data_IF_844181053172
#
_entry.id   IF_844181053172
#
_cell.length_a   1.000
_cell.length_b   1.000
_cell.length_c   1.000
_cell.angle_alpha   90.00
_cell.angle_beta   90.00
_cell.angle_gamma   90.00
#
_symmetry.space_group_name_H-M   'P 1'
#
loop_
_entity.id
_entity.type
_entity.pdbx_description
1 polymer ?
#
# COMPACT_ATOMS: atom_id res chain seq x y z
N UNK A 1 9.47 -19.06 28.14
CA UNK A 1 8.54 -18.74 26.90
C UNK A 1 8.41 -17.32 26.88
N UNK A 2 8.51 -16.81 26.20
CA UNK A 2 8.04 -15.29 25.96
C UNK A 2 7.13 -14.84 25.31
N UNK A 3 5.87 -14.64 26.08
CA UNK A 3 4.52 -14.29 24.75
C UNK A 3 5.24 -12.90 23.92
N UNK A 4 5.68 -12.88 22.96
CA UNK A 4 5.09 -12.09 22.41
C UNK A 4 4.14 -11.60 22.02
N UNK A 5 3.50 -10.75 22.80
CA UNK A 5 2.15 -9.89 22.12
C UNK A 5 2.46 -9.74 20.74
N UNK A 6 1.39 -9.45 19.98
CA UNK A 6 1.57 -9.00 18.64
C UNK A 6 1.23 -7.18 18.86
N UNK A 7 2.31 -6.35 18.60
CA UNK A 7 2.06 -4.59 19.03
C UNK A 7 1.47 -4.20 17.66
N UNK A 8 0.22 -3.89 17.33
CA UNK A 8 -0.05 -3.35 16.44
C UNK A 8 -0.84 -2.00 16.60
N UNK A 9 -0.56 -0.54 15.75
CA UNK A 9 -0.63 0.98 16.42
C UNK A 9 -0.90 1.92 15.11
N UNK A 10 -2.07 1.97 14.39
CA UNK A 10 -2.19 3.46 13.79
C UNK A 10 -2.09 4.63 14.72
N UNK A 11 -1.26 6.10 14.59
CA UNK A 11 -1.48 6.61 15.58
C UNK A 11 -2.21 7.89 14.90
N UNK A 12 -3.01 8.58 16.01
CA UNK A 12 -3.97 10.06 15.99
C UNK A 12 -3.25 10.49 17.49
N UNK A 13 -3.49 11.88 16.75
CA UNK A 13 -2.97 13.34 17.73
C UNK A 13 -3.11 14.72 17.53
N UNK A 14 -4.33 14.93 18.56
CA UNK A 14 -4.90 16.49 18.39
C UNK A 14 -3.68 17.31 19.69
N UNK A 15 -3.32 18.14 19.46
CA UNK A 15 -2.00 18.91 20.12
C UNK A 15 -2.85 19.94 21.16
N UNK A 16 -4.22 20.44 20.58
CA UNK A 16 -5.38 21.25 21.52
C UNK A 16 -5.79 20.32 22.94
N UNK A 17 -5.85 18.64 22.39
CA UNK A 17 -6.66 18.52 23.62
C UNK A 17 -6.02 17.24 24.13
N UNK A 18 -4.25 16.86 23.71
CA UNK A 18 -3.84 16.20 24.30
C UNK A 18 -3.52 14.68 23.92
N UNK A 19 -5.28 14.46 23.21
CA UNK A 19 -5.63 13.51 23.31
C UNK A 19 -4.54 12.27 21.98
N UNK A 20 -4.36 11.41 22.11
CA UNK A 20 -3.65 10.43 21.31
C UNK A 20 -4.37 8.55 20.99
N UNK A 21 -4.37 8.52 20.19
CA UNK A 21 -5.02 6.82 20.07
C UNK A 21 -3.75 5.81 19.10
N UNK A 22 -4.56 4.66 19.27
CA UNK A 22 -3.09 3.87 18.47
C UNK A 22 -4.05 2.95 18.52
N UNK A 23 -4.47 2.04 16.92
CA UNK A 23 -4.94 1.58 15.88
C UNK A 23 -4.59 -0.09 15.66
N UNK A 24 -5.13 -1.36 16.63
CA UNK A 24 -4.06 -2.57 15.76
C UNK A 24 -4.21 -3.12 14.66
N UNK A 25 -3.63 -4.36 14.66
CA UNK A 25 -3.40 -4.77 12.72
C UNK A 25 -3.67 -6.41 13.12
N UNK A 26 -4.93 -6.76 12.73
CA UNK A 26 -5.70 -8.04 12.65
C UNK A 26 -6.32 -7.91 11.53
N UNK A 27 -6.40 -8.15 10.69
CA UNK A 27 -7.51 -8.45 9.59
C UNK A 27 -8.73 -9.58 10.26
N UNK A 28 -9.75 -8.95 9.64
CA UNK A 28 -11.02 -10.20 10.15
C UNK A 28 -11.05 -11.88 9.71
N UNK A 29 -10.10 -12.14 9.10
CA UNK A 29 -10.23 -13.72 8.62
C UNK A 29 -9.77 -14.36 9.41
N UNK A 30 -9.88 -15.76 9.03
CA UNK A 30 -9.47 -17.19 9.67
C UNK A 30 -8.24 -17.69 9.12
N UNK A 31 -7.75 -16.79 8.80
CA UNK A 31 -5.94 -17.42 7.76
C UNK A 31 -5.39 -16.37 7.83
N UNK A 32 -4.22 -16.00 8.93
CA UNK A 32 -3.15 -15.28 8.09
C UNK A 32 -2.80 -14.41 7.12
N UNK A 33 -2.85 -13.13 7.06
CA UNK A 33 -2.73 -12.51 5.63
C UNK A 33 -2.02 -10.94 6.53
N UNK A 34 -1.39 -10.66 5.27
CA UNK A 34 -1.09 -9.03 5.08
C UNK A 34 -2.32 -8.24 4.68
N UNK A 35 -3.68 -8.53 4.71
CA UNK A 35 -4.66 -8.06 4.70
C UNK A 35 -4.87 -6.51 5.09
N UNK A 36 -4.40 -6.47 6.38
CA UNK A 36 -3.77 -5.02 6.64
C UNK A 36 -2.99 -4.29 6.20
N UNK A 37 -3.31 -3.38 4.86
CA UNK A 37 -2.25 -2.89 4.42
C UNK A 37 -1.46 -1.36 4.91
N UNK A 38 -0.22 -1.08 5.14
CA UNK A 38 -0.20 -0.13 5.36
C UNK A 38 -0.13 0.96 4.21
N UNK A 39 -0.99 1.65 3.27
CA UNK A 39 -1.14 2.61 2.69
C UNK A 39 -2.07 3.51 3.30
N UNK A 40 -2.70 4.57 2.86
CA UNK A 40 -3.59 5.43 3.23
C UNK A 40 -4.81 4.97 2.72
N UNK A 41 -5.72 5.09 3.54
CA UNK A 41 -7.15 4.34 3.14
C UNK A 41 -8.00 5.25 3.51
N UNK A 42 -9.22 5.68 2.04
CA UNK A 42 -9.63 6.73 1.87
C UNK A 42 -10.99 6.28 0.74
N UNK A 43 -12.37 6.14 1.50
CA UNK A 43 -13.42 5.76 1.02
C UNK A 43 -13.55 6.05 -0.38
N UNK A 44 -13.80 5.67 -1.43
CA UNK A 44 -14.20 5.85 -3.05
C UNK A 44 -12.82 6.63 -3.16
N UNK A 45 -11.40 6.99 -2.90
CA UNK A 45 -10.59 7.62 -3.30
C UNK A 45 -9.01 6.22 -3.58
N UNK A 46 -8.85 5.73 -2.54
CA UNK A 46 -7.87 5.01 -2.09
C UNK A 46 -8.68 3.93 -1.09
N UNK A 47 -9.45 2.87 -1.95
CA UNK A 47 -10.16 1.67 -1.19
C UNK A 47 -9.29 0.24 -1.64
N UNK A 48 -9.78 -0.41 -1.21
CA UNK A 48 -9.27 -2.06 -1.34
C UNK A 48 -10.91 -3.14 -1.42
N UNK A 49 -10.63 -4.02 -2.34
CA UNK A 49 -11.55 -5.52 -2.03
C UNK A 49 -11.68 -5.44 -0.41
N UNK A 50 -12.83 -6.31 -0.34
CA UNK A 50 -13.51 -6.83 0.92
C UNK A 50 -12.96 -7.69 0.68
N UNK A 51 -12.45 -9.05 1.73
CA UNK A 51 -12.05 -10.18 1.66
C UNK A 51 -11.44 -10.94 0.14
N UNK A 52 -10.82 -10.47 -0.32
CA UNK A 52 -9.79 -10.44 -1.59
C UNK A 52 -8.67 -10.02 -1.09
N UNK A 53 -7.45 -11.07 -1.20
CA UNK A 53 -6.09 -10.20 -1.18
C UNK A 53 -5.21 -9.33 -2.42
N UNK A 54 -5.42 -8.35 -2.39
CA UNK A 54 -4.46 -7.33 -3.22
C UNK A 54 -3.28 -6.78 -2.72
N UNK A 55 -2.08 -6.69 -3.42
CA UNK A 55 -1.24 -5.50 -2.62
C UNK A 55 -1.47 -4.02 -3.18
N UNK A 56 -2.73 -3.81 -2.54
CA UNK A 56 -2.95 -2.55 -3.26
C UNK A 56 -1.91 -1.32 -2.71
N UNK A 57 -1.66 -0.13 -3.86
CA UNK A 57 -0.72 0.72 -3.13
C UNK A 57 0.33 0.27 -2.63
N UNK A 58 1.03 -1.03 -2.85
CA UNK A 58 2.17 -1.44 -2.10
C UNK A 58 3.10 -2.28 -3.16
N UNK A 59 4.28 -2.74 -3.09
CA UNK A 59 5.00 -3.40 -4.20
C UNK A 59 5.05 -4.92 -3.64
N UNK A 60 4.51 -6.08 -4.22
CA UNK A 60 4.39 -6.94 -3.80
C UNK A 60 6.14 -7.86 -4.75
N UNK A 61 7.14 -8.40 -3.90
CA UNK A 61 8.37 -9.37 -5.14
C UNK A 61 8.32 -10.57 -4.54
N UNK A 62 8.39 -11.05 -5.76
CA UNK A 62 8.76 -12.51 -5.60
C UNK A 62 10.07 -13.10 -5.25
N UNK A 63 10.47 -14.08 -4.56
CA UNK A 63 11.55 -14.12 -4.16
C UNK A 63 11.66 -16.06 -4.27
N UNK A 64 11.71 -16.53 -5.08
CA UNK A 64 11.14 -18.27 -5.45
C UNK A 64 9.73 -18.41 -5.00
N UNK A 65 9.77 -19.14 -3.33
CA UNK A 65 8.51 -19.07 -2.72
C UNK A 65 8.06 -18.18 -1.93
N UNK A 66 9.09 -16.95 -1.19
CA UNK A 66 9.03 -16.08 -0.60
C UNK A 66 8.07 -14.81 -1.75
N UNK A 67 6.73 -14.99 -1.25
CA UNK A 67 6.26 -13.55 -1.90
C UNK A 67 6.19 -12.58 -0.74
N UNK A 68 7.04 -11.48 -0.56
CA UNK A 68 7.02 -10.37 0.15
C UNK A 68 6.48 -9.14 -0.25
N UNK A 69 6.06 -8.22 1.06
CA UNK A 69 4.97 -7.19 0.91
C UNK A 69 6.04 -5.86 2.24
N UNK A 70 5.33 -5.03 1.71
CA UNK A 70 5.66 -4.17 3.17
C UNK A 70 4.62 -4.07 4.01
N UNK A 71 5.00 -5.33 4.60
CA UNK A 71 3.67 -5.55 5.26
C UNK A 71 4.05 -4.73 6.63
N UNK A 72 3.26 -4.74 8.25
CA UNK A 72 3.14 -4.39 9.25
C UNK A 72 4.23 -4.94 10.22
N UNK A 73 5.55 -4.98 10.50
CA UNK A 73 6.02 -5.06 11.48
C UNK A 73 7.54 -4.24 11.32
N UNK A 74 7.26 -3.08 11.15
CA UNK A 74 8.31 -2.20 11.35
C UNK A 74 8.74 -1.50 12.18
N UNK A 75 9.82 -1.27 12.59
CA UNK A 75 10.28 -0.20 13.97
C UNK A 75 10.43 0.89 12.80
N UNK A 76 10.86 1.78 14.07
CA UNK A 76 10.48 3.49 14.04
C UNK A 76 9.90 3.73 13.07
N UNK A 77 8.45 3.40 13.39
CA UNK A 77 6.82 4.01 12.85
C UNK A 77 6.86 5.44 13.73
N UNK A 78 6.56 5.98 12.54
CA UNK A 78 6.37 7.20 13.07
C UNK A 78 5.88 8.36 11.73
N UNK A 79 4.53 9.08 12.41
CA UNK A 79 4.00 10.31 12.31
C UNK A 79 4.34 11.56 11.85
N UNK A 80 3.99 12.59 11.50
CA UNK A 80 4.25 13.93 11.71
C UNK A 80 4.12 15.10 10.52
N UNK A 81 5.01 16.54 11.05
CA UNK A 81 4.71 17.37 10.01
C UNK A 81 6.38 17.12 9.23
N UNK A 82 6.19 17.26 8.17
CA UNK A 82 7.26 17.49 7.40
C UNK A 82 7.58 19.93 6.98
N UNK A 83 8.42 19.33 6.49
CA UNK A 83 8.99 20.74 5.39
C UNK A 83 7.40 20.74 4.46
N UNK A 84 7.24 22.29 4.80
CA UNK A 84 5.76 23.23 4.17
C UNK A 84 4.85 22.76 4.32
N UNK A 85 4.58 22.24 5.53
CA UNK A 85 3.37 21.74 6.11
C UNK A 85 2.93 20.39 5.41
N UNK A 86 3.70 19.83 4.87
CA UNK A 86 3.07 18.15 4.51
C UNK A 86 3.35 17.43 5.67
N UNK A 87 2.21 16.51 5.86
CA UNK A 87 2.31 15.23 6.56
C UNK A 87 2.86 14.01 6.02
N UNK A 88 3.46 13.41 6.96
CA UNK A 88 4.62 12.16 6.86
C UNK A 88 4.12 10.86 7.34
N UNK A 89 4.09 9.85 6.63
CA UNK A 89 3.88 8.09 7.73
C UNK A 89 5.12 7.45 7.60
N UNK A 90 6.06 6.60 8.14
CA UNK A 90 7.01 6.30 7.99
C UNK A 90 8.09 5.41 8.98
N UNK A 91 8.03 4.34 8.26
CA UNK A 91 8.73 2.90 9.06
C UNK A 91 9.83 2.44 8.26
N UNK A 92 10.47 1.51 8.81
CA UNK A 92 11.84 0.40 8.22
C UNK A 92 11.26 -0.69 8.60
N UNK A 93 11.02 -2.17 8.28
CA UNK A 93 10.95 -3.36 8.50
C UNK A 93 12.40 -3.90 8.18
N UNK A 94 13.04 -4.16 9.47
CA UNK A 94 13.96 -4.54 9.58
C UNK A 94 14.25 -6.03 8.66
N UNK A 95 13.47 -6.85 8.65
CA UNK A 95 13.24 -7.98 7.62
C UNK A 95 12.56 -8.35 6.78
N UNK A 96 12.40 -8.89 5.36
CA UNK A 96 11.51 -8.99 4.59
C UNK A 96 10.78 -9.99 5.23
N UNK A 97 8.98 -9.74 4.71
CA UNK A 97 7.97 -10.60 5.45
C UNK A 97 7.55 -10.76 4.39
N UNK A 98 6.85 -12.22 4.29
CA UNK A 98 5.77 -12.79 3.59
C UNK A 98 4.41 -12.02 3.02
N UNK A 99 3.51 -12.34 2.41
CA UNK A 99 2.13 -12.04 2.41
C UNK A 99 1.13 -12.70 3.57
N UNK A 100 1.90 -13.79 3.98
CA UNK A 100 1.44 -14.98 4.96
C UNK A 100 2.10 -14.67 6.29
N UNK A 101 2.55 -13.15 6.71
CA UNK A 101 3.30 -12.87 7.88
C UNK A 101 4.79 -13.27 8.24
N UNK A 102 4.88 -14.15 7.21
CA UNK A 102 6.56 -14.89 7.69
C UNK A 102 7.86 -13.86 7.64
N UNK A 103 8.23 -13.84 8.48
CA UNK A 103 9.94 -13.23 8.28
C UNK A 103 10.45 -14.44 7.78
N UNK A 104 11.55 -13.27 6.78
CA UNK A 104 12.20 -13.95 5.64
C UNK A 104 13.93 -13.46 6.34
N UNK A 105 14.74 -14.55 7.47
CA UNK A 105 15.17 -14.05 8.27
C UNK A 105 16.86 -13.52 7.29
N UNK A 106 17.47 -12.42 7.05
CA UNK A 106 18.62 -12.88 5.95
C UNK A 106 18.27 -12.57 4.59
N UNK A 107 17.04 -11.90 5.01
CA UNK A 107 17.27 -11.74 3.49
C UNK A 107 17.18 -10.46 2.54
N UNK A 108 16.49 -9.78 3.48
CA UNK A 108 16.78 -7.70 3.42
C UNK A 108 15.87 -7.06 4.29
N UNK A 109 15.96 -5.99 3.89
CA UNK A 109 15.00 -4.85 4.61
C UNK A 109 14.25 -4.21 3.68
N UNK A 110 13.03 -3.27 4.17
CA UNK A 110 12.67 -2.12 2.80
C UNK A 110 12.42 -1.17 4.00
N UNK A 111 12.26 -0.29 3.23
CA UNK A 111 12.02 1.64 4.02
C UNK A 111 10.48 2.02 3.21
N UNK A 112 9.93 2.24 3.97
CA UNK A 112 8.45 2.76 3.77
C UNK A 112 7.95 4.40 4.16
N UNK A 113 7.95 5.34 3.26
CA UNK A 113 7.68 6.40 3.47
C UNK A 113 6.66 6.86 3.13
N UNK A 114 5.19 7.27 3.26
CA UNK A 114 4.21 8.69 2.71
C UNK A 114 4.31 10.06 3.11
N UNK A 115 4.15 10.42 1.84
CA UNK A 115 4.07 11.94 2.44
C UNK A 115 2.97 12.65 1.50
N UNK A 116 2.07 13.12 2.46
CA UNK A 116 0.72 14.04 2.09
C UNK A 116 1.13 15.49 2.23
N UNK A 117 0.91 16.32 0.70
CA UNK A 117 1.28 17.82 0.82
C UNK A 117 0.11 18.80 -0.49
N UNK A 118 -1.02 18.86 0.17
CA UNK A 118 -2.42 19.96 -0.65
C UNK A 118 -2.92 18.04 -1.00
N UNK A 119 -3.11 17.96 -2.55
CA UNK A 119 -3.67 16.87 -3.62
C UNK A 119 -2.70 16.34 -3.60
N UNK A 120 -1.62 16.58 -3.52
CA UNK A 120 -0.25 15.64 -3.47
C UNK A 120 -0.09 14.46 -2.79
N UNK A 121 -0.20 13.15 -3.29
CA UNK A 121 0.23 11.72 -1.80
C UNK A 121 1.77 11.42 -3.11
N UNK A 122 2.69 10.99 -2.01
CA UNK A 122 4.16 10.42 -2.52
C UNK A 122 4.34 9.26 -1.83
N UNK A 123 4.43 7.71 -2.40
CA UNK A 123 4.68 6.74 -1.56
C UNK A 123 6.27 6.62 -2.26
N UNK A 124 6.95 5.98 -1.04
CA UNK A 124 8.67 5.29 -1.42
C UNK A 124 8.67 4.38 -0.56
N UNK A 125 9.14 3.35 -1.56
CA UNK A 125 9.46 1.78 -1.36
C UNK A 125 11.16 1.74 -1.40
N UNK A 126 12.03 1.52 -0.37
CA UNK A 126 13.01 1.19 -0.60
C UNK A 126 13.85 0.15 -0.20
N UNK A 127 13.65 -1.15 -1.10
CA UNK A 127 14.28 -2.34 -0.77
C UNK A 127 15.82 -2.22 -0.57
N UNK A 128 16.42 -2.90 0.16
CA UNK A 128 17.90 -3.65 0.46
C UNK A 128 17.81 -5.08 0.47
N UNK A 129 18.77 -5.75 -0.56
CA UNK A 129 19.17 -7.41 -0.18
C UNK A 129 20.46 -7.62 0.85
N UNK A 130 20.34 -8.34 1.63
CA UNK A 130 21.86 -8.78 2.61
C UNK A 130 23.01 -9.30 1.57
N UNK A 131 22.24 -10.42 1.01
CA UNK A 131 22.97 -11.83 0.23
C UNK A 131 22.60 -11.08 -1.39
N UNK A 132 23.39 -11.47 -2.79
CA UNK A 132 22.90 -11.89 -4.21
C UNK A 132 21.53 -12.26 -4.03
N UNK A 133 20.74 -11.83 -4.83
CA UNK A 133 19.47 -12.79 -4.81
C UNK A 133 18.57 -12.23 -5.97
N UNK A 134 18.30 -13.45 -6.40
CA UNK A 134 16.92 -13.40 -7.53
C UNK A 134 16.03 -13.05 -7.48
N UNK A 135 15.23 -11.24 -7.79
CA UNK A 135 13.97 -11.35 -7.21
C UNK A 135 13.27 -12.32 -8.66
N UNK A 136 12.21 -12.85 -9.00
CA UNK A 136 11.20 -13.45 -9.82
C UNK A 136 10.60 -12.62 -10.84
N UNK A 137 9.81 -12.13 -10.12
CA UNK A 137 8.97 -10.35 -10.03
C UNK A 137 8.56 -9.64 -9.10
N UNK A 138 7.82 -8.81 -10.01
CA UNK A 138 7.08 -7.67 -9.00
C UNK A 138 6.03 -6.96 -9.65
N UNK A 139 4.80 -6.83 -8.10
CA UNK A 139 3.66 -6.21 -8.72
C UNK A 139 3.60 -5.27 -8.22
N UNK A 140 2.71 -3.69 -8.48
CA UNK A 140 2.10 -2.85 -7.31
C UNK A 140 0.56 -2.28 -8.28
N UNK A 141 -0.58 -2.37 -7.26
CA UNK A 141 -1.69 -2.56 -8.11
C UNK A 141 -2.70 -1.07 -7.40
N UNK A 142 -3.12 -0.32 -8.60
CA UNK A 142 -3.90 0.40 -8.23
C UNK A 142 -5.26 -0.40 -8.54
N UNK A 143 -6.68 0.09 -7.66
CA UNK A 143 -8.03 -0.01 -7.82
C UNK A 143 -8.24 0.97 -8.02
N UNK A 144 -9.43 0.89 -9.13
CA UNK A 144 -9.78 2.22 -9.73
C UNK A 144 -11.26 2.03 -9.19
N UNK A 145 -12.09 2.39 -8.31
CA UNK A 145 -13.05 2.07 -8.06
C UNK A 145 -14.29 3.25 -7.83
N UNK A 146 -15.31 2.78 -8.05
CA UNK A 146 -16.41 4.02 -8.24
C UNK A 146 -18.01 3.69 -6.87
N UNK A 147 -18.39 4.59 -6.36
CA UNK A 147 -19.39 4.60 -5.43
C UNK A 147 -20.35 3.58 -5.28
N UNK A 148 -21.22 3.03 -4.33
CA UNK A 148 -22.53 2.67 -4.65
C UNK A 148 -23.31 2.96 -5.15
N UNK A 149 -23.52 2.17 -6.48
CA UNK A 149 -24.85 2.97 -7.21
C UNK A 149 -26.66 3.24 -6.52
N UNK A 150 -26.45 2.85 -5.48
CA UNK A 150 -27.58 3.02 -4.09
C UNK A 150 -27.73 3.15 -3.06
N UNK A 151 -26.68 3.17 -2.68
CA UNK A 151 -26.46 3.23 -0.86
C UNK A 151 -25.17 4.79 -0.93
N UNK A 152 -25.33 5.89 -1.57
CA UNK A 152 -24.39 6.89 -1.76
C UNK A 152 -25.08 8.40 -1.56
N UNK A 153 -24.51 9.17 -0.57
CA UNK A 153 -24.93 10.27 -0.16
C UNK A 153 -23.98 11.48 -1.41
N UNK A 154 -24.81 12.15 -1.53
CA UNK A 154 -23.96 12.81 -2.51
C UNK A 154 -22.84 13.87 -2.03
N UNK A 155 -22.80 14.62 -0.87
CA UNK A 155 -21.70 15.01 -0.32
C UNK A 155 -20.57 13.75 -0.13
N UNK A 156 -20.34 13.15 -0.29
CA UNK A 156 -19.34 11.83 -0.23
C UNK A 156 -18.21 12.03 -1.03
N UNK A 157 -17.11 11.64 -1.30
CA UNK A 157 -16.50 12.01 -2.49
C UNK A 157 -15.87 10.30 -2.96
N UNK A 158 -15.76 10.82 -4.33
CA UNK A 158 -15.33 9.51 -5.55
C UNK A 158 -14.11 10.59 -6.10
N UNK A 159 -13.69 8.88 -7.01
CA UNK A 159 -12.96 9.67 -8.36
C UNK A 159 -13.34 10.25 -9.55
N UNK A 160 -13.46 11.07 -9.62
CA UNK A 160 -13.54 11.82 -11.38
C UNK A 160 -12.85 10.91 -12.31
N UNK A 161 -13.31 11.58 -13.31
CA UNK A 161 -12.68 11.12 -14.45
C UNK A 161 -11.61 10.84 -14.82
N UNK A 162 -9.98 11.68 -14.41
CA UNK A 162 -9.17 11.86 -14.50
C UNK A 162 -8.42 10.76 -13.20
N UNK A 163 -9.54 10.14 -12.76
CA UNK A 163 -9.43 9.05 -11.45
C UNK A 163 -7.47 9.00 -10.42
N UNK A 164 -6.92 8.31 -10.25
CA UNK A 164 -6.08 8.97 -8.89
C UNK A 164 -4.85 9.33 -9.58
N UNK A 165 -4.57 9.73 -11.08
CA UNK A 165 -3.61 10.53 -11.48
C UNK A 165 -2.08 9.89 -11.23
N UNK A 166 -2.00 8.51 -11.31
CA UNK A 166 -0.99 7.93 -10.65
C UNK A 166 0.35 8.60 -11.39
N UNK A 167 1.90 8.78 -11.08
CA UNK A 167 2.85 8.91 -11.72
C UNK A 167 3.75 7.71 -11.11
N UNK A 168 4.89 7.41 -11.92
CA UNK A 168 5.83 6.25 -11.52
C UNK A 168 7.27 7.64 -11.75
N UNK A 169 7.48 8.12 -10.38
CA UNK A 169 8.92 8.68 -10.57
C UNK A 169 10.13 8.47 -10.39
N UNK A 170 10.30 7.53 -9.98
CA UNK A 170 11.26 6.42 -9.67
C UNK A 170 10.82 4.66 -9.70
N UNK A 171 11.59 3.77 -10.20
CA UNK A 171 11.40 2.93 -10.84
C UNK A 171 12.88 2.65 -10.68
N UNK A 172 13.17 1.39 -10.19
CA UNK A 172 14.37 0.61 -9.89
C UNK A 172 14.30 -1.21 -10.34
N UNK A 173 13.03 -1.36 -10.16
CA UNK A 173 12.56 -3.03 -10.39
C UNK A 173 12.24 -2.92 -12.38
N UNK A 174 12.54 -1.84 -13.33
CA UNK A 174 11.75 -1.89 -14.75
C UNK A 174 10.96 -2.52 -14.97
N UNK A 175 9.65 -2.13 -14.32
CA UNK A 175 8.40 -2.36 -14.41
C UNK A 175 7.68 -1.60 -15.36
N UNK A 176 6.66 -2.17 -16.22
CA UNK A 176 5.64 -1.47 -17.32
C UNK A 176 4.33 -1.69 -16.35
N UNK A 177 3.75 -0.92 -16.60
CA UNK A 177 2.05 -0.75 -16.67
C UNK A 177 1.62 -2.22 -17.39
N UNK A 178 0.57 -3.08 -16.86
CA UNK A 178 -0.04 -4.00 -17.98
C UNK A 178 -1.35 -3.29 -18.31
N UNK A 179 -2.00 -3.93 -19.49
CA UNK A 179 -3.57 -3.49 -19.78
C UNK A 179 -4.01 -3.56 -18.42
N UNK A 180 -5.50 -2.55 -18.12
CA UNK A 180 -6.26 -2.25 -17.35
C UNK A 180 -7.12 -3.59 -17.17
N UNK A 181 -7.40 -4.98 -16.20
CA UNK A 181 -7.67 -5.62 -15.72
C UNK A 181 -9.24 -5.14 -15.38
N UNK A 182 -10.88 -5.65 -16.26
CA UNK A 182 -11.86 -5.24 -15.96
C UNK A 182 -12.41 -6.09 -15.12
N UNK A 183 -12.90 -5.57 -13.86
CA UNK A 183 -13.06 -6.38 -12.55
C UNK A 183 -14.39 -6.09 -11.90
N UNK A 184 -15.39 -5.23 -12.98
CA UNK A 184 -16.64 -4.51 -12.41
C UNK A 184 -17.67 -5.15 -12.04
N UNK A 185 -17.56 -6.41 -12.33
CA UNK A 185 -18.80 -7.68 -12.35
C UNK A 185 -18.36 -9.12 -11.42
N UNK A 186 -17.18 -9.06 -11.46
CA UNK A 186 -16.91 -10.17 -10.14
C UNK A 186 -17.29 -9.62 -8.54
N UNK A 187 -18.20 -10.37 -8.02
CA UNK A 187 -18.01 -9.85 -6.77
C UNK A 187 -17.05 -10.01 -5.53
N UNK A 188 -16.04 -10.70 -5.74
CA UNK A 188 -14.74 -10.67 -4.90
C UNK A 188 -14.21 -9.31 -5.39
N UNK A 189 -14.16 -8.36 -6.38
CA UNK A 189 -13.86 -7.38 -6.01
C UNK A 189 -14.57 -6.29 -5.81
N UNK A 190 -15.21 -6.09 -5.01
CA UNK A 190 -16.01 -5.31 -4.19
C UNK A 190 -15.83 -4.61 -2.70
N UNK A 191 -16.14 -3.47 -2.70
CA UNK A 191 -15.42 -2.92 -1.52
C UNK A 191 -16.67 -2.62 -0.56
N UNK A 192 -16.37 -1.84 0.85
CA UNK A 192 -17.55 -1.43 1.57
C UNK A 192 -18.09 -0.03 1.17
N UNK A 193 -17.41 0.22 -0.11
CA UNK A 193 -17.92 1.78 -0.65
C UNK A 193 -18.51 1.53 -1.81
N UNK A 194 -17.98 0.69 -2.73
CA UNK A 194 -18.77 0.30 -3.95
C UNK A 194 -18.07 -1.30 -4.49
N UNK A 195 -18.20 -0.89 -5.74
CA UNK A 195 -17.28 -2.01 -7.26
C UNK A 195 -15.77 -1.22 -7.29
N UNK A 196 -14.71 -2.09 -7.15
CA UNK A 196 -13.89 -1.91 -8.62
C UNK A 196 -14.33 -1.93 -9.57
N UNK A 197 -14.19 -0.62 -10.67
CA UNK A 197 -14.22 -1.50 -11.87
C UNK A 197 -12.87 -2.02 -12.80
N UNK A 198 -11.56 -1.21 -12.44
CA UNK A 198 -10.43 -1.24 -13.00
C UNK A 198 -9.15 -1.68 -11.88
N UNK A 199 -8.26 -2.98 -12.19
CA UNK A 199 -7.07 -2.71 -11.57
C UNK A 199 -5.93 -2.17 -12.82
N UNK A 200 -4.97 -1.11 -12.22
CA UNK A 200 -3.71 -0.78 -12.70
C UNK A 200 -2.83 -1.66 -12.56
N UNK A 201 -2.38 -2.85 -12.81
CA UNK A 201 -0.95 -3.00 -12.45
C UNK A 201 0.71 -2.92 -13.18
N UNK A 202 1.21 -1.86 -12.11
CA UNK A 202 2.98 -2.13 -12.51
C UNK A 202 3.00 -3.09 -12.22
N UNK A 203 4.04 -3.67 -13.24
CA UNK A 203 4.33 -5.35 -13.37
C UNK A 203 5.63 -5.50 -13.65
N UNK A 204 6.75 -6.45 -13.53
CA UNK A 204 8.00 -7.19 -13.54
C UNK A 204 7.91 -8.37 -13.72
N UNK A 205 7.40 -9.25 -14.81
CA UNK A 205 6.81 -10.57 -15.40
C UNK A 205 8.32 -10.87 -14.98
N UNK A 206 9.86 -10.60 -15.56
CA UNK A 206 10.71 -11.36 -15.33
C UNK A 206 12.15 -11.21 -14.51
N UNK A 207 13.27 -12.11 -14.20
CA UNK A 207 13.44 -11.56 -13.47
C UNK A 207 14.73 -10.47 -12.85
N UNK A 208 14.78 -10.25 -11.81
CA UNK A 208 16.20 -9.35 -11.36
C UNK A 208 17.19 -9.61 -10.63
N UNK A 209 18.21 -9.80 -10.50
CA UNK A 209 19.35 -9.60 -9.74
C UNK A 209 19.30 -8.59 -8.91
N UNK A 210 19.20 -8.57 -7.60
CA UNK A 210 19.60 -7.66 -6.31
C UNK A 210 20.67 -8.36 -5.67
N UNK A 211 21.36 -6.93 -5.65
CA UNK A 211 22.56 -6.98 -5.07
C UNK A 211 22.90 -6.35 -3.21
N UNK A 212 23.89 -6.63 -2.67
CA UNK A 212 23.93 -5.99 -1.40
C UNK A 212 24.16 -4.42 -1.64
N UNK A 213 23.98 -3.72 -0.82
CA UNK A 213 24.83 -2.56 -0.66
C UNK A 213 23.68 -1.47 -2.00
N UNK A 214 23.59 -2.45 -2.92
CA UNK A 214 22.14 -1.55 -3.49
C UNK A 214 21.05 -1.67 -3.31
N UNK A 215 20.32 -0.21 -3.40
CA UNK A 215 19.14 0.13 -3.34
C UNK A 215 17.99 0.20 -4.26
N UNK A 216 16.90 -0.42 -4.07
CA UNK A 216 16.22 -0.78 -5.05
C UNK A 216 14.73 -0.06 -4.43
N UNK A 217 14.54 1.03 -5.32
CA UNK A 217 13.47 2.22 -5.20
C UNK A 217 12.04 2.04 -5.86
N UNK A 218 11.33 1.89 -5.86
CA UNK A 218 9.84 2.39 -5.85
C UNK A 218 9.25 3.93 -5.65
N UNK A 219 9.50 4.66 -6.40
CA UNK A 219 8.21 5.95 -6.09
C UNK A 219 7.39 6.27 -6.57
N UNK A 220 5.90 6.35 -6.46
CA UNK A 220 4.77 6.51 -7.05
C UNK A 220 4.06 7.79 -6.18
N UNK A 221 3.68 8.73 -7.63
CA UNK A 221 2.53 9.76 -6.31
C UNK A 221 1.17 10.14 -7.15
N UNK A 222 0.57 10.30 -6.46
CA UNK A 222 -0.87 10.15 -6.61
C UNK A 222 -1.55 12.04 -6.58
N UNK A 223 -1.96 12.70 -7.25
CA UNK A 223 -3.00 13.66 -7.71
C UNK A 223 -4.53 13.24 -7.48
N UNK A 224 -5.10 12.21 -6.64
CA UNK A 224 -6.40 11.99 -7.10
C UNK A 224 -7.34 12.94 -7.98
N UNK A 225 -8.00 12.75 -8.49
CA UNK A 225 -8.96 13.80 -9.02
C UNK A 225 -10.52 13.61 -8.10
N UNK A 226 -10.76 14.49 -7.09
CA UNK A 226 -11.69 14.04 -6.51
C UNK A 226 -13.41 14.52 -6.39
N UNK A 227 -14.14 13.88 -6.48
CA UNK A 227 -15.37 14.72 -6.80
C UNK A 227 -16.64 14.19 -6.00
N UNK A 228 -17.59 15.12 -5.81
CA UNK A 228 -18.75 14.82 -5.16
C UNK A 228 -19.48 13.46 -5.83
N UNK A 229 -20.29 12.57 -5.51
CA UNK A 229 -21.00 11.08 -5.72
C UNK A 229 -22.06 11.41 -6.79
N UNK A 230 -22.58 12.43 -6.25
CA UNK A 230 -23.83 13.35 -6.81
C UNK A 230 -23.44 14.44 -7.54
N UNK A 231 -22.19 14.57 -8.31
CA UNK A 231 -21.80 15.59 -9.06
C UNK A 231 -22.06 15.24 -10.43
#
# INVERSE_FOLDING_TARGET
KSHRRENGLFIYQDPKSGLHLQIPLMGSRSTESSDSLAFPHSPGIFDWPVEKYLPILLPELTFGEHVVIPAFYGKRCTTGLGLRNSFFFRYEQPELITKEQKVVSGMGNCKVNWTFLGDKITSEFVFTVKNPTQMDSMRYVLALGAPHSRYRIGTTFALGEESLRASVEKDDFQANWADPEVVAEDPEYRTYYGKIHYLQVLQRNHPLIMRPGQQYRLTVTFQPDIVLADE
#
